data_IF_678217991098
#
_entry.id   IF_678217991098
#
_cell.length_a   1.000
_cell.length_b   1.000
_cell.length_c   1.000
_cell.angle_alpha   90.00
_cell.angle_beta   90.00
_cell.angle_gamma   90.00
#
_symmetry.space_group_name_H-M   'P 1'
#
loop_
_entity.id
_entity.type
_entity.pdbx_description
1 polymer ?
#
# COMPACT_ATOMS: atom_id res chain seq x y z
N UNK A 1 -13.31 -12.99 26.22
CA UNK A 1 -12.60 -11.95 26.31
C UNK A 1 -11.63 -11.31 25.03
N UNK A 2 -11.03 -12.13 25.19
CA UNK A 2 -9.56 -12.06 24.45
C UNK A 2 -10.31 -12.14 22.95
N UNK A 3 -11.12 -13.17 22.20
CA UNK A 3 -11.44 -13.69 21.10
C UNK A 3 -12.99 -12.62 20.67
N UNK A 4 -13.01 -11.92 21.46
CA UNK A 4 -14.31 -11.01 21.20
C UNK A 4 -13.33 -9.69 20.56
N UNK A 5 -12.08 -9.45 21.18
CA UNK A 5 -11.61 -8.21 21.01
C UNK A 5 -11.08 -8.08 19.87
N UNK A 6 -9.82 -9.35 19.77
CA UNK A 6 -9.39 -9.91 17.92
C UNK A 6 -10.58 -9.71 16.78
N UNK A 7 -11.93 -10.22 16.94
CA UNK A 7 -12.79 -9.84 16.15
C UNK A 7 -12.98 -8.53 15.66
N UNK A 8 -13.44 -7.49 16.80
CA UNK A 8 -13.75 -6.27 16.47
C UNK A 8 -12.16 -5.42 15.93
N UNK A 9 -11.03 -5.83 16.65
CA UNK A 9 -10.36 -5.24 15.74
C UNK A 9 -10.09 -5.77 14.73
N UNK A 10 -10.13 -6.64 13.78
CA UNK A 10 -10.17 -7.01 12.36
C UNK A 10 -10.96 -6.41 11.91
N UNK A 11 -12.50 -6.35 12.25
CA UNK A 11 -13.42 -5.84 11.15
C UNK A 11 -13.33 -4.54 11.34
N UNK A 12 -12.53 -3.12 12.00
CA UNK A 12 -12.30 -2.48 12.18
C UNK A 12 -10.89 -2.23 11.39
N UNK A 13 -10.22 -3.00 11.12
CA UNK A 13 -9.67 -3.33 10.04
C UNK A 13 -9.47 -3.46 8.57
N UNK A 14 -10.39 -4.31 8.34
CA UNK A 14 -11.32 -4.91 7.08
C UNK A 14 -12.09 -3.05 7.14
N UNK A 15 -12.49 -2.74 7.56
CA UNK A 15 -13.56 -1.36 7.25
C UNK A 15 -12.42 -0.22 6.69
N UNK A 16 -10.77 0.11 7.37
CA UNK A 16 -10.69 1.09 7.87
C UNK A 16 -9.34 0.87 6.11
N UNK A 17 -8.97 -0.82 5.51
CA UNK A 17 -9.06 -1.19 4.30
C UNK A 17 -10.01 -1.20 3.58
N UNK A 18 -11.14 -1.11 3.89
CA UNK A 18 -12.25 -1.13 2.73
C UNK A 18 -12.26 0.76 1.97
N UNK A 19 -12.31 1.38 3.28
CA UNK A 19 -12.46 2.78 3.14
C UNK A 19 -11.37 3.42 2.18
N UNK A 20 -10.29 2.77 2.62
CA UNK A 20 -8.66 2.84 2.08
C UNK A 20 -8.81 2.49 0.64
N UNK A 21 -9.09 1.24 -0.01
CA UNK A 21 -9.70 0.67 -1.52
C UNK A 21 -10.43 2.08 -1.97
N UNK A 22 -11.74 2.03 -1.35
CA UNK A 22 -12.97 3.08 -1.60
C UNK A 22 -12.44 4.21 -2.19
N UNK A 23 -11.64 4.83 -1.59
CA UNK A 23 -10.92 6.18 -1.89
C UNK A 23 -10.05 6.57 -2.73
N UNK A 24 -8.75 5.27 -3.30
CA UNK A 24 -8.19 4.67 -3.92
C UNK A 24 -8.58 4.64 -5.37
N UNK A 25 -10.01 4.00 -5.27
CA UNK A 25 -10.81 3.87 -6.73
C UNK A 25 -11.30 4.64 -6.98
N UNK A 26 -12.34 5.55 -6.13
CA UNK A 26 -12.45 6.90 -6.46
C UNK A 26 -11.43 7.83 -6.98
N UNK A 27 -10.78 7.69 -6.57
CA UNK A 27 -9.32 8.79 -7.26
C UNK A 27 -9.19 8.08 -8.56
N UNK A 28 -9.27 6.90 -8.79
CA UNK A 28 -8.46 6.41 -10.22
C UNK A 28 -10.18 6.19 -11.16
N UNK A 29 -11.54 6.64 -10.83
CA UNK A 29 -12.37 6.33 -11.42
C UNK A 29 -12.67 8.08 -11.26
N UNK A 30 -12.64 8.99 -10.86
CA UNK A 30 -12.38 10.29 -11.27
C UNK A 30 -11.18 10.76 -11.99
N UNK A 31 -10.42 10.33 -11.78
CA UNK A 31 -9.15 10.27 -13.04
C UNK A 31 -9.37 9.34 -14.57
N UNK A 32 -10.46 8.44 -14.62
CA UNK A 32 -11.05 8.06 -15.90
C UNK A 32 -12.49 8.69 -16.22
N UNK A 33 -13.33 9.35 -15.51
CA UNK A 33 -14.64 9.81 -15.70
C UNK A 33 -15.03 11.36 -15.58
N UNK A 34 -13.53 12.16 -15.50
CA UNK A 34 -13.90 13.52 -16.18
C UNK A 34 -12.39 14.26 -16.66
N UNK A 35 -12.52 14.10 -18.22
CA UNK A 35 -11.83 14.35 -18.77
C UNK A 35 -10.23 13.75 -19.04
N UNK A 36 -10.60 12.69 -19.69
CA UNK A 36 -9.81 12.03 -20.26
C UNK A 36 -8.31 13.04 -20.83
N UNK A 37 -7.72 13.27 -20.12
CA UNK A 37 -6.05 13.49 -20.25
C UNK A 37 -5.73 11.96 -19.54
N UNK A 38 -5.91 11.12 -20.45
CA UNK A 38 -4.68 10.25 -19.90
C UNK A 38 -3.52 11.09 -19.23
N UNK A 39 -3.70 10.49 -17.60
CA UNK A 39 -2.38 11.00 -16.90
C UNK A 39 -1.11 9.71 -17.27
N UNK A 40 -0.46 10.07 -18.80
CA UNK A 40 0.21 9.47 -19.50
C UNK A 40 1.09 9.09 -18.14
N UNK A 41 2.15 8.26 -18.48
CA UNK A 41 2.98 8.10 -17.95
C UNK A 41 4.06 9.37 -17.46
N UNK A 42 3.73 10.36 -18.49
CA UNK A 42 4.38 11.62 -18.67
C UNK A 42 3.79 12.73 -17.28
N UNK A 43 2.89 12.34 -16.77
CA UNK A 43 2.18 13.22 -15.90
C UNK A 43 2.10 12.44 -14.77
N UNK A 44 2.90 11.04 -14.54
CA UNK A 44 3.66 11.20 -13.26
C UNK A 44 4.85 11.76 -12.43
N UNK A 45 4.49 12.90 -11.80
CA UNK A 45 5.25 13.55 -11.25
C UNK A 45 6.87 12.47 -10.37
N UNK A 46 7.73 12.10 -11.38
CA UNK A 46 8.67 11.31 -10.40
C UNK A 46 8.93 12.79 -9.83
N UNK A 47 9.02 11.72 -8.35
CA UNK A 47 10.24 12.53 -7.39
C UNK A 47 11.22 11.49 -6.75
N UNK A 48 12.63 11.47 -7.49
CA UNK A 48 13.61 10.49 -6.72
C UNK A 48 13.41 10.44 -5.50
N UNK A 49 13.47 11.57 -4.99
CA UNK A 49 13.93 11.43 -3.18
C UNK A 49 12.07 10.81 -2.74
N UNK A 50 11.30 11.40 -3.19
CA UNK A 50 9.86 10.47 -2.62
C UNK A 50 10.23 8.43 -3.13
N UNK A 51 10.52 8.34 -4.19
CA UNK A 51 11.04 6.74 -4.07
C UNK A 51 11.59 6.26 -3.78
N UNK A 52 13.04 7.05 -3.30
CA UNK A 52 14.04 6.55 -2.56
C UNK A 52 13.80 6.14 -1.12
N UNK A 53 12.72 6.82 -0.49
CA UNK A 53 12.38 6.73 0.67
C UNK A 53 11.27 5.99 0.60
N UNK A 54 9.73 5.65 -0.10
CA UNK A 54 9.76 4.47 -0.16
C UNK A 54 10.50 2.83 -0.60
N UNK A 55 11.84 2.98 -1.16
CA UNK A 55 12.53 1.75 -0.89
C UNK A 55 13.60 1.57 0.35
N UNK A 56 13.55 2.63 1.10
CA UNK A 56 14.26 2.96 2.18
C UNK A 56 13.42 1.85 2.88
N UNK A 57 12.00 2.49 3.07
CA UNK A 57 10.93 1.96 3.90
C UNK A 57 10.79 0.71 3.54
N UNK A 58 10.22 -0.05 2.46
CA UNK A 58 10.35 -1.38 1.58
C UNK A 58 11.46 -1.86 2.95
N UNK A 59 12.60 -1.81 2.80
CA UNK A 59 14.11 -2.69 3.18
C UNK A 59 13.56 -2.68 4.49
N UNK A 60 13.15 -1.32 5.11
CA UNK A 60 13.05 -1.85 6.94
C UNK A 60 12.05 -2.54 7.08
N UNK A 61 10.97 -2.50 6.22
CA UNK A 61 9.88 -3.11 7.27
C UNK A 61 10.05 -4.80 6.49
N UNK A 62 10.73 -5.26 4.98
CA UNK A 62 11.16 -6.51 4.65
C UNK A 62 12.06 -6.96 6.47
N UNK A 63 13.17 -6.14 7.03
CA UNK A 63 14.07 -6.64 7.80
C UNK A 63 13.56 -7.14 8.90
N UNK A 64 12.03 -6.18 9.30
CA UNK A 64 11.40 -7.29 10.45
C UNK A 64 10.55 -8.10 9.94
N UNK A 65 9.97 -7.80 9.14
CA UNK A 65 8.75 -9.09 8.83
C UNK A 65 9.11 -10.52 8.06
N UNK A 66 10.93 -10.48 7.37
CA UNK A 66 11.00 -11.38 6.95
C UNK A 66 10.15 -12.16 5.23
N UNK A 67 9.99 -11.33 4.30
CA UNK A 67 8.73 -12.54 3.73
C UNK A 67 9.59 -12.97 2.66
N UNK A 68 8.68 -14.38 2.22
CA UNK A 68 9.66 -15.65 1.29
C UNK A 68 9.80 -14.79 0.14
N UNK A 69 11.15 -15.19 -0.60
CA UNK A 69 11.47 -14.26 -1.95
C UNK A 69 10.64 -14.12 -2.83
N UNK A 70 9.56 -15.07 -3.09
CA UNK A 70 8.61 -14.70 -4.22
C UNK A 70 7.42 -13.31 -3.63
N UNK A 71 7.08 -13.33 -2.12
CA UNK A 71 6.19 -12.87 -1.97
C UNK A 71 6.92 -11.16 -1.77
N UNK A 72 8.34 -11.13 -1.35
CA UNK A 72 9.18 -10.26 -1.10
C UNK A 72 9.14 -9.35 -2.60
N UNK A 73 9.27 -10.07 -3.69
CA UNK A 73 9.27 -9.47 -5.39
C UNK A 73 7.87 -8.90 -5.89
N UNK A 74 7.12 -9.01 -5.22
CA UNK A 74 6.11 -8.38 -5.27
C UNK A 74 5.67 -7.24 -4.34
N UNK A 75 5.89 -7.23 -3.50
CA UNK A 75 5.99 -6.38 -2.47
C UNK A 75 6.88 -5.09 -2.87
N UNK A 76 7.66 -5.20 -3.50
CA UNK A 76 9.22 -4.84 -4.14
C UNK A 76 8.46 -3.87 -5.29
N UNK A 77 7.65 -4.66 -6.18
CA UNK A 77 6.89 -4.07 -7.65
C UNK A 77 5.94 -3.04 -7.29
N UNK A 78 4.83 -3.41 -6.32
CA UNK A 78 4.19 -2.88 -4.88
C UNK A 78 4.64 -1.38 -4.45
N UNK A 79 5.41 -1.70 -3.81
CA UNK A 79 5.99 -0.11 -3.56
C UNK A 79 6.83 0.57 -4.48
N UNK A 80 7.11 -0.29 -5.55
CA UNK A 80 7.64 0.69 -6.90
C UNK A 80 6.20 1.92 -7.23
N UNK A 81 5.40 0.65 -7.71
CA UNK A 81 4.34 1.45 -7.49
C UNK A 81 3.42 2.44 -7.27
N UNK A 82 4.00 2.26 -6.17
CA UNK A 82 3.06 3.37 -4.99
C UNK A 82 4.12 4.57 -4.98
N UNK A 83 5.00 4.53 -5.23
CA UNK A 83 6.06 5.60 -5.19
C UNK A 83 5.92 6.66 -6.41
N UNK A 84 4.88 6.42 -7.36
CA UNK A 84 4.52 6.75 -8.56
C UNK A 84 2.83 7.74 -8.31
N UNK A 85 2.23 7.03 -7.49
CA UNK A 85 0.78 6.80 -7.78
C UNK A 85 0.05 7.24 -6.32
N UNK A 86 1.16 7.45 -5.03
CA UNK A 86 0.64 7.74 -3.54
C UNK A 86 1.58 8.83 -2.55
N UNK A 87 0.79 9.42 -2.65
CA UNK A 87 1.61 10.01 -1.60
C UNK A 87 2.11 9.68 -0.41
N UNK A 88 3.97 10.15 -0.47
CA UNK A 88 4.65 8.72 0.54
C UNK A 88 3.77 8.81 2.32
N UNK A 89 2.99 9.22 2.63
CA UNK A 89 2.70 9.25 3.80
C UNK A 89 1.70 8.38 3.88
N UNK A 90 0.69 8.26 2.92
CA UNK A 90 -0.68 7.08 2.59
C UNK A 90 -0.19 5.89 2.68
N UNK A 91 1.16 6.31 1.62
CA UNK A 91 1.53 4.75 0.85
C UNK A 91 2.37 3.89 1.93
N UNK A 92 3.19 5.01 2.71
CA UNK A 92 3.91 4.16 3.85
C UNK A 92 2.85 3.41 4.90
N UNK A 93 1.72 4.04 4.98
CA UNK A 93 1.13 3.59 6.06
C UNK A 93 0.61 2.51 5.35
N UNK A 94 -0.16 2.53 4.39
CA UNK A 94 -0.43 1.11 3.69
C UNK A 94 0.35 0.29 3.73
N UNK A 95 2.03 0.08 2.77
CA UNK A 95 2.83 -0.75 3.35
C UNK A 95 3.08 -1.17 4.58
N UNK A 96 3.47 -0.91 5.95
CA UNK A 96 3.36 -1.08 7.37
C UNK A 96 1.89 -1.73 7.24
N UNK A 97 0.90 -1.21 7.08
CA UNK A 97 -0.53 -2.29 7.49
C UNK A 97 -0.74 -3.59 6.34
N UNK A 98 0.14 -3.28 5.29
CA UNK A 98 -0.63 -4.40 4.82
C UNK A 98 0.21 -5.55 4.86
N UNK A 99 2.03 -5.36 5.29
CA UNK A 99 2.59 -6.56 5.51
C UNK A 99 2.48 -6.92 7.07
N UNK A 100 1.99 -5.83 7.96
CA UNK A 100 1.39 -6.95 9.35
C UNK A 100 0.03 -7.51 9.24
N UNK A 101 -0.85 -7.50 7.96
CA UNK A 101 -2.05 -8.41 7.54
C UNK A 101 -1.13 -9.58 7.15
N UNK A 102 0.08 -9.51 5.72
CA UNK A 102 -0.20 -10.69 5.35
C UNK A 102 1.05 -11.40 6.10
N UNK A 103 1.40 -10.56 7.07
CA UNK A 103 2.43 -11.33 8.18
C UNK A 103 2.09 -12.56 8.92
N UNK A 104 0.59 -11.67 9.75
CA UNK A 104 -0.86 -12.02 10.77
C UNK A 104 -1.41 -13.74 10.03
N UNK A 105 -1.80 -13.27 8.63
CA UNK A 105 -2.10 -14.54 8.08
C UNK A 105 -1.19 -15.44 7.11
N UNK A 106 0.12 -15.68 7.58
CA UNK A 106 1.14 -16.26 6.98
C UNK A 106 1.44 -16.52 5.87
N UNK A 107 0.79 -15.75 4.89
CA UNK A 107 0.97 -15.03 3.50
C UNK A 107 2.26 -14.84 3.20
N UNK A 108 3.01 -14.25 4.03
CA UNK A 108 4.47 -13.85 3.28
C UNK A 108 5.44 -14.88 2.93
#
# INVERSE_FOLDING_TARGET
>A
MKRLIKKILFIALAIFLANFAGQFFQGFLMGIGGNIKLIGLSNLAFDPLITIAYLMLFYFITLFYQPHPKSQYLLFLLTLFLSFTVNFIQGSILLVALYFLLSKFRIL
#
